data_IF_188955177774
#
_entry.id   IF_188955177774
#
_cell.length_a   1.000
_cell.length_b   1.000
_cell.length_c   1.000
_cell.angle_alpha   90.00
_cell.angle_beta   90.00
_cell.angle_gamma   90.00
#
_symmetry.space_group_name_H-M   'P 1'
#
loop_
_entity.id
_entity.type
_entity.pdbx_description
1 polymer ?
#
# COMPACT_ATOMS: atom_id res chain seq x y z
N UNK A 1 5.58 -18.46 -2.02
CA UNK A 1 5.89 -17.30 -0.99
C UNK A 1 7.09 -17.06 0.19
N UNK A 2 8.13 -16.63 0.32
CA UNK A 2 8.55 -17.09 1.01
C UNK A 2 8.02 -15.80 2.84
N UNK A 3 7.49 -16.97 3.06
CA UNK A 3 7.05 -16.99 4.65
C UNK A 3 8.05 -17.43 5.80
N UNK A 4 9.27 -17.71 5.49
CA UNK A 4 9.88 -17.85 6.55
C UNK A 4 10.73 -16.27 6.71
N UNK A 5 11.08 -16.19 5.76
CA UNK A 5 11.26 -14.36 5.37
C UNK A 5 10.85 -13.30 6.69
N UNK A 6 9.43 -13.54 5.95
CA UNK A 6 8.49 -12.79 6.92
C UNK A 6 8.68 -12.47 8.40
N UNK A 7 8.02 -14.35 8.59
CA UNK A 7 8.06 -14.72 10.08
C UNK A 7 9.63 -14.09 11.04
N UNK A 8 10.94 -14.02 10.69
CA UNK A 8 12.12 -13.78 11.09
C UNK A 8 12.09 -12.15 11.23
N UNK A 9 10.98 -11.40 10.54
CA UNK A 9 11.13 -10.31 10.72
C UNK A 9 9.63 -9.51 11.48
N UNK A 10 8.69 -10.68 11.62
CA UNK A 10 7.51 -10.90 12.11
C UNK A 10 7.43 -9.44 13.32
N UNK A 11 7.64 -9.82 14.30
CA UNK A 11 8.09 -8.59 15.48
C UNK A 11 8.41 -7.39 15.48
N UNK A 12 9.12 -7.14 14.58
CA UNK A 12 9.73 -5.68 13.92
C UNK A 12 8.75 -4.60 13.26
N UNK A 13 8.45 -5.96 12.12
CA UNK A 13 7.14 -5.44 11.25
C UNK A 13 5.88 -4.74 11.71
N UNK A 14 5.64 -5.88 12.80
CA UNK A 14 4.28 -5.22 13.72
C UNK A 14 4.25 -4.44 14.69
N UNK A 15 5.30 -4.24 15.30
CA UNK A 15 5.68 -3.34 16.15
C UNK A 15 6.07 -1.68 15.52
N UNK A 16 6.81 -1.91 14.70
CA UNK A 16 7.79 -0.48 14.49
C UNK A 16 7.43 -0.09 12.98
N UNK A 17 6.83 -0.62 12.18
CA UNK A 17 6.47 -0.73 10.89
C UNK A 17 5.04 -0.42 10.40
N UNK A 18 4.13 -1.43 10.95
CA UNK A 18 2.46 -1.75 10.49
C UNK A 18 1.67 -0.86 10.79
N UNK A 19 2.21 0.47 12.04
CA UNK A 19 1.49 1.57 12.56
C UNK A 19 1.84 2.28 11.58
N UNK A 20 2.73 2.78 11.22
CA UNK A 20 3.53 3.79 10.50
C UNK A 20 2.46 3.48 8.72
N UNK A 21 2.59 2.38 8.65
CA UNK A 21 2.09 2.21 7.30
C UNK A 21 0.63 2.28 7.22
N UNK A 22 -0.01 1.66 8.19
CA UNK A 22 -0.94 1.84 8.18
C UNK A 22 -2.15 3.64 8.25
N UNK A 23 -1.52 4.53 8.85
CA UNK A 23 -1.12 5.42 9.19
C UNK A 23 -1.00 6.45 8.12
N UNK A 24 -0.06 5.61 7.09
CA UNK A 24 0.28 6.93 5.71
C UNK A 24 -0.99 5.64 4.57
N UNK A 25 -1.00 4.90 4.84
CA UNK A 25 -2.27 4.03 3.86
C UNK A 25 -3.90 5.02 4.52
N UNK A 26 -3.54 4.98 5.34
CA UNK A 26 -4.89 6.15 5.71
C UNK A 26 -5.17 7.21 4.99
N UNK A 27 -3.80 8.13 5.14
CA UNK A 27 -3.94 9.36 4.69
C UNK A 27 -3.63 9.52 3.18
N UNK A 28 -3.84 8.28 2.55
CA UNK A 28 -3.89 8.22 1.09
C UNK A 28 -4.52 7.61 0.53
N UNK A 29 -5.80 7.01 0.91
CA UNK A 29 -6.95 6.59 0.81
C UNK A 29 -8.10 8.15 0.62
N UNK A 30 -9.44 7.70 0.16
CA UNK A 30 -10.79 8.76 0.18
C UNK A 30 -10.90 8.64 1.53
N UNK A 31 -11.61 9.72 2.30
CA UNK A 31 -12.16 9.86 3.64
C UNK A 31 -13.52 9.11 3.97
N UNK A 32 -13.93 9.10 2.91
CA UNK A 32 -15.47 7.89 2.89
C UNK A 32 -14.93 6.67 2.15
N UNK A 33 -13.88 6.22 2.06
CA UNK A 33 -13.67 4.77 2.25
C UNK A 33 -13.33 4.45 3.70
N UNK A 34 -14.30 3.37 4.04
CA UNK A 34 -14.59 2.81 5.33
C UNK A 34 -13.84 1.11 4.98
N UNK A 35 -12.77 1.50 5.27
CA UNK A 35 -11.63 -0.10 5.57
C UNK A 35 -11.21 -0.40 6.88
N UNK A 36 -11.24 -0.96 7.51
CA UNK A 36 -10.73 -1.42 8.79
C UNK A 36 -9.60 -1.94 8.78
N UNK A 37 -8.76 -1.70 10.34
CA UNK A 37 -7.53 -1.84 10.55
C UNK A 37 -7.18 -3.66 10.13
N UNK A 38 -8.37 -4.26 11.00
CA UNK A 38 -7.65 -5.86 10.18
C UNK A 38 -7.80 -5.81 8.63
N UNK A 39 -8.36 -4.95 8.17
CA UNK A 39 -8.26 -4.89 6.59
C UNK A 39 -6.94 -4.83 5.90
N UNK A 40 -6.45 -3.39 6.32
CA UNK A 40 -5.47 -2.74 5.80
C UNK A 40 -4.30 -4.13 6.50
N UNK A 41 -4.10 -4.24 7.84
CA UNK A 41 -3.39 -5.45 8.09
C UNK A 41 -2.93 -6.34 7.19
N UNK A 42 -4.21 -6.73 6.84
CA UNK A 42 -4.15 -7.99 5.61
C UNK A 42 -3.88 -7.64 4.10
N UNK A 43 -4.03 -6.59 3.83
CA UNK A 43 -3.34 -6.05 2.79
C UNK A 43 -1.59 -5.81 2.88
N UNK A 44 -1.66 -4.90 4.08
CA UNK A 44 -0.11 -4.93 4.36
C UNK A 44 0.85 -6.27 4.72
N UNK A 45 0.10 -7.14 4.84
CA UNK A 45 0.77 -8.73 5.03
C UNK A 45 0.77 -8.78 3.64
N UNK A 46 -0.34 -9.30 2.47
CA UNK A 46 -0.29 -9.89 1.39
C UNK A 46 0.79 -9.15 0.56
N UNK A 47 1.30 -7.93 0.51
CA UNK A 47 2.16 -6.83 -0.07
C UNK A 47 3.37 -7.71 0.24
N UNK A 48 4.05 -7.08 1.76
CA UNK A 48 5.05 -7.71 2.05
C UNK A 48 5.35 -9.18 2.00
N UNK A 49 4.43 -10.23 1.65
CA UNK A 49 4.94 -11.65 1.32
C UNK A 49 5.64 -11.76 -0.20
N UNK A 50 4.50 -10.80 -1.01
CA UNK A 50 4.78 -10.76 -2.04
C UNK A 50 6.34 -9.86 -2.39
N UNK A 51 6.87 -9.25 -1.67
CA UNK A 51 8.19 -8.63 -1.90
C UNK A 51 9.08 -9.48 -1.05
N UNK A 52 9.23 -9.95 -0.38
CA UNK A 52 9.61 -11.50 0.08
C UNK A 52 10.22 -11.94 -0.86
N UNK A 53 9.33 -12.51 -1.84
CA UNK A 53 9.77 -13.13 -3.18
C UNK A 53 11.11 -12.20 -3.83
N UNK A 54 10.65 -11.26 -4.37
CA UNK A 54 12.10 -10.55 -4.94
C UNK A 54 13.32 -10.18 -4.07
N UNK A 55 12.80 -10.49 -2.89
CA UNK A 55 14.22 -9.47 -1.86
C UNK A 55 15.60 -10.40 -2.32
N UNK A 56 16.28 -9.64 -2.20
CA UNK A 56 17.76 -10.17 -2.95
C UNK A 56 18.92 -9.52 -1.60
N UNK A 57 18.19 -8.93 -0.15
CA UNK A 57 19.71 -9.13 0.95
C UNK A 57 19.31 -7.65 1.41
N UNK A 58 19.83 -7.34 2.89
CA UNK A 58 19.87 -6.40 3.53
C UNK A 58 18.77 -6.59 4.99
N UNK A 59 18.15 -5.63 4.83
CA UNK A 59 17.00 -5.53 5.90
C UNK A 59 15.69 -5.60 5.17
N UNK A 60 15.02 -6.49 5.40
CA UNK A 60 13.95 -6.99 4.79
C UNK A 60 12.34 -5.57 4.81
N UNK A 61 12.34 -5.80 6.16
CA UNK A 61 11.34 -4.44 6.88
C UNK A 61 11.33 -3.24 5.73
N UNK A 62 13.27 -2.43 5.89
CA UNK A 62 13.13 -1.19 5.27
C UNK A 62 12.76 -1.55 3.44
N UNK A 63 13.67 -2.70 2.55
CA UNK A 63 12.60 -2.68 1.54
C UNK A 63 11.05 -2.84 1.41
N UNK A 64 10.40 -3.15 2.25
CA UNK A 64 9.46 -3.18 2.23
C UNK A 64 8.80 -1.68 2.45
N UNK A 65 9.33 -1.16 3.32
CA UNK A 65 9.01 0.40 4.00
C UNK A 65 9.40 1.54 2.34
N UNK A 66 9.92 0.69 1.38
CA UNK A 66 10.04 1.22 0.19
C UNK A 66 8.44 1.33 -1.20
N UNK A 67 7.96 0.00 -0.75
CA UNK A 67 6.98 -0.45 -1.87
C UNK A 67 5.82 -0.60 -1.44
N UNK A 68 5.54 -0.93 0.07
CA UNK A 68 4.68 -2.12 0.87
C UNK A 68 3.16 -0.62 0.57
N UNK A 69 3.56 0.77 1.04
CA UNK A 69 2.68 1.56 1.22
C UNK A 69 1.59 2.14 -0.29
N UNK A 70 2.41 2.08 -1.27
CA UNK A 70 2.26 2.75 -2.67
C UNK A 70 1.38 1.79 -3.23
N UNK A 71 1.89 0.27 -3.23
CA UNK A 71 1.28 -1.13 -3.73
C UNK A 71 -0.08 -1.28 -2.82
N UNK A 72 -0.16 -0.43 -1.56
CA UNK A 72 -1.83 -0.89 -1.22
C UNK A 72 -2.59 -0.18 -1.50
N UNK A 73 -2.08 1.33 -1.52
CA UNK A 73 -2.90 2.36 -1.96
C UNK A 73 -3.11 2.44 -3.32
N UNK A 74 -2.49 1.66 -4.14
CA UNK A 74 -3.12 1.46 -5.43
C UNK A 74 -4.14 0.52 -5.89
N UNK A 75 -3.95 -0.64 -4.50
CA UNK A 75 -4.62 -1.79 -5.12
C UNK A 75 -6.47 -1.06 -3.98
N UNK A 76 -6.29 -0.60 -3.18
CA UNK A 76 -7.37 -0.22 -2.65
C UNK A 76 -8.45 1.27 -3.66
N UNK A 77 -7.06 1.86 -4.05
CA UNK A 77 -7.85 2.79 -4.73
C UNK A 77 -9.09 2.00 -6.00
N UNK A 78 -8.17 0.89 -6.43
CA UNK A 78 -8.72 -0.18 -7.53
C UNK A 78 -10.07 -0.62 -7.12
N UNK A 79 -10.27 -0.84 -5.81
CA UNK A 79 -11.37 -1.81 -4.83
C UNK A 79 -12.16 -0.11 -4.39
N UNK A 80 -12.05 0.61 -4.51
CA UNK A 80 -12.91 1.95 -4.00
C UNK A 80 -13.72 2.20 -5.10
N UNK A 81 -13.20 2.26 -6.61
CA UNK A 81 -14.02 2.21 -7.60
C UNK A 81 -14.83 1.25 -7.76
N UNK A 82 -14.88 0.58 -7.45
CA UNK A 82 -15.86 -0.51 -7.86
C UNK A 82 -17.06 -0.65 -6.96
N UNK A 83 -16.79 0.07 -5.69
CA UNK A 83 -17.91 0.23 -4.91
C UNK A 83 -19.04 1.02 -5.08
N UNK A 84 -19.00 2.50 -5.78
CA UNK A 84 -19.93 2.86 -6.74
C UNK A 84 -19.75 3.64 -7.37
N UNK A 85 -20.34 2.93 -8.75
CA UNK A 85 -19.97 3.10 -10.00
C UNK A 85 -21.24 4.46 -10.68
N UNK A 86 -21.67 4.63 -9.56
CA UNK A 86 -22.97 6.40 -10.03
C UNK A 86 -22.35 7.14 -9.49
N UNK A 87 -21.39 7.35 -8.53
CA UNK A 87 -20.91 8.59 -7.99
C UNK A 87 -19.36 8.50 -8.78
N UNK A 88 -19.05 7.29 -9.24
CA UNK A 88 -17.52 7.56 -9.66
C UNK A 88 -16.99 7.88 -11.24
N UNK A 89 -18.61 8.09 -12.02
CA UNK A 89 -18.20 8.22 -13.68
C UNK A 89 -17.77 9.52 -13.60
N UNK A 90 -17.88 10.62 -13.06
CA UNK A 90 -17.24 11.60 -13.51
C UNK A 90 -16.02 12.09 -12.50
N UNK A 91 -15.97 11.54 -11.41
CA UNK A 91 -14.65 11.13 -10.70
C UNK A 91 -13.48 10.00 -10.85
N UNK A 92 -14.12 9.30 -11.84
CA UNK A 92 -13.31 8.51 -12.53
C UNK A 92 -12.36 9.06 -13.64
N UNK A 93 -13.12 9.67 -14.55
CA UNK A 93 -12.59 10.14 -15.56
C UNK A 93 -11.37 11.15 -14.99
N UNK A 94 -11.52 12.01 -14.13
CA UNK A 94 -10.36 12.81 -13.31
C UNK A 94 -9.66 11.68 -12.64
N UNK A 95 -9.73 10.89 -12.06
CA UNK A 95 -8.77 10.09 -11.42
C UNK A 95 -7.74 9.54 -12.31
N UNK A 96 -8.37 8.92 -13.40
CA UNK A 96 -7.76 8.80 -14.91
C UNK A 96 -7.00 9.24 -15.20
N UNK A 97 -7.02 11.03 -14.88
CA UNK A 97 -6.40 11.39 -16.16
C UNK A 97 -5.39 12.02 -15.00
N UNK A 98 -5.60 12.03 -13.54
CA UNK A 98 -4.67 11.89 -12.32
C UNK A 98 -3.77 11.04 -12.20
N UNK A 99 -3.81 9.74 -12.60
CA UNK A 99 -3.75 8.20 -11.97
C UNK A 99 -2.40 8.33 -12.58
N UNK A 100 -1.83 8.45 -14.06
CA UNK A 100 -0.57 8.82 -14.51
C UNK A 100 0.77 9.78 -13.44
N UNK A 101 0.01 10.72 -12.99
CA UNK A 101 0.33 11.93 -12.28
C UNK A 101 0.65 11.80 -10.81
N UNK A 102 -0.61 10.79 -10.47
CA UNK A 102 -0.20 10.91 -8.53
C UNK A 102 0.70 9.71 -8.62
N UNK A 103 0.74 8.43 -9.65
CA UNK A 103 1.64 7.50 -9.64
C UNK A 103 3.23 7.94 -9.64
N UNK A 104 3.62 8.74 -10.81
CA UNK A 104 4.38 8.94 -10.82
C UNK A 104 5.18 10.25 -9.85
N UNK A 105 4.42 11.03 -9.37
CA UNK A 105 4.45 11.81 -8.43
C UNK A 105 4.95 11.10 -7.11
N UNK A 106 4.30 10.14 -7.08
CA UNK A 106 4.31 9.27 -5.49
C UNK A 106 5.82 8.41 -5.62
N UNK A 107 5.81 8.40 -7.08
CA UNK A 107 6.86 7.03 -6.93
C UNK A 107 8.04 7.87 -7.08
N UNK A 108 8.27 9.16 -7.54
CA UNK A 108 9.00 10.13 -7.50
C UNK A 108 9.20 10.72 -5.46
N UNK A 109 8.26 10.99 -4.76
CA UNK A 109 8.32 11.43 -3.57
C UNK A 109 9.47 10.33 -2.77
N UNK A 110 8.79 8.72 -3.37
CA UNK A 110 9.06 7.82 -2.80
C UNK A 110 10.96 7.24 -2.64
N UNK A 111 10.78 7.58 -3.81
CA UNK A 111 12.51 7.40 -4.09
C UNK A 111 13.57 8.69 -3.46
N UNK A 112 12.85 9.63 -3.47
CA UNK A 112 13.71 10.85 -3.15
C UNK A 112 13.85 11.13 -1.44
N UNK A 113 12.76 9.63 -0.82
CA UNK A 113 13.11 9.87 0.67
C UNK A 113 13.69 8.54 0.81
#
# INVERSE_FOLDING_TARGET
>A
MNTELYNENFEVLHKKFYPKWIAQVRSKIPADYNISDNELVSEITVRCLELAENFKGGFFPSYCDLYVVCEVVKRLYKEYKKLDHSLIADAYRDWEEGEDYIQHHQYIEYVDT
#
